data_IF_323564921393
#
_entry.id   IF_323564921393
#
_cell.length_a   1.000
_cell.length_b   1.000
_cell.length_c   1.000
_cell.angle_alpha   90.00
_cell.angle_beta   90.00
_cell.angle_gamma   90.00
#
_symmetry.space_group_name_H-M   'P 1'
#
loop_
_entity.id
_entity.type
_entity.pdbx_description
1 polymer ?
#
# COMPACT_ATOMS: atom_id res chain seq x y z
N UNK A 1 14.11 1.46 23.67
CA UNK A 1 14.50 0.29 22.78
C UNK A 1 15.63 0.69 22.57
N UNK A 2 16.66 -0.48 22.92
CA UNK A 2 18.27 -0.63 22.37
C UNK A 2 17.82 -1.69 21.43
N UNK A 3 18.83 -0.92 20.24
CA UNK A 3 19.27 -1.49 19.20
C UNK A 3 20.57 -1.64 18.73
N UNK A 4 20.85 -2.90 18.15
CA UNK A 4 22.71 -2.70 17.46
C UNK A 4 22.47 -2.22 16.13
N UNK A 5 23.94 -1.42 16.08
CA UNK A 5 24.11 -0.34 14.61
C UNK A 5 25.20 -1.33 14.17
N UNK A 6 25.09 -1.51 12.93
CA UNK A 6 26.78 -1.79 12.46
C UNK A 6 27.25 -0.85 12.00
N UNK A 7 28.86 -0.91 12.44
CA UNK A 7 29.62 -0.58 12.32
C UNK A 7 30.54 -0.69 11.30
N UNK A 8 30.86 -0.01 10.17
CA UNK A 8 31.37 -0.53 8.70
C UNK A 8 32.70 -0.59 8.47
N UNK A 9 33.31 -0.11 10.08
CA UNK A 9 34.75 0.24 9.83
C UNK A 9 35.44 -0.77 10.70
N UNK A 10 34.43 -1.43 11.65
CA UNK A 10 34.90 -2.42 12.02
C UNK A 10 34.35 -4.15 11.01
N UNK A 11 33.36 -3.33 10.58
CA UNK A 11 32.63 -4.91 9.62
C UNK A 11 31.95 -5.76 11.03
N UNK A 12 31.44 -5.14 12.13
CA UNK A 12 30.83 -5.49 13.11
C UNK A 12 29.39 -4.82 13.83
N UNK A 13 28.42 -5.67 14.62
CA UNK A 13 27.63 -5.06 15.14
C UNK A 13 28.27 -4.42 16.37
N UNK A 14 27.63 -3.30 16.94
CA UNK A 14 28.24 -2.77 18.13
C UNK A 14 26.79 -2.75 18.88
N UNK A 15 26.98 -3.90 19.72
CA UNK A 15 25.36 -4.20 20.97
C UNK A 15 25.19 -2.98 21.52
N UNK A 16 23.71 -2.55 21.73
CA UNK A 16 22.67 -1.95 22.60
C UNK A 16 23.40 -0.50 22.16
N UNK A 17 23.48 -0.07 20.92
CA UNK A 17 24.16 1.28 20.66
C UNK A 17 23.29 2.41 20.15
N UNK A 18 22.24 2.04 19.94
CA UNK A 18 20.70 2.83 19.53
C UNK A 18 20.18 3.26 20.49
N UNK A 19 19.99 4.36 21.15
CA UNK A 19 18.12 3.96 22.06
C UNK A 19 17.21 4.77 21.18
N UNK A 20 16.53 3.87 20.88
CA UNK A 20 14.87 4.20 20.01
C UNK A 20 14.08 4.37 21.14
N UNK A 21 13.31 5.70 21.42
CA UNK A 21 12.44 6.26 22.22
C UNK A 21 11.49 5.97 21.46
N UNK A 22 10.08 5.04 21.25
CA UNK A 22 9.09 5.22 20.81
C UNK A 22 8.02 5.96 21.74
N UNK A 23 7.15 7.25 20.82
CA UNK A 23 6.75 7.83 21.23
C UNK A 23 5.13 8.14 20.62
N UNK A 24 3.90 7.99 21.48
CA UNK A 24 2.27 8.33 20.96
C UNK A 24 2.57 9.78 20.67
N UNK A 25 1.97 9.99 19.35
CA UNK A 25 1.22 11.30 19.15
C UNK A 25 0.19 11.57 19.52
N UNK A 26 -0.12 13.53 20.36
CA UNK A 26 -0.92 13.58 21.02
C UNK A 26 -1.91 13.70 19.92
N UNK A 27 -3.16 13.39 20.38
CA UNK A 27 -4.17 14.02 19.27
C UNK A 27 -4.60 15.26 19.19
N UNK A 28 -4.18 16.28 18.39
CA UNK A 28 -4.54 17.76 17.79
C UNK A 28 -5.84 17.64 17.16
N UNK A 29 -6.98 18.31 17.52
CA UNK A 29 -8.38 18.71 16.51
C UNK A 29 -7.79 19.85 15.80
N UNK A 30 -7.62 19.43 14.86
CA UNK A 30 -7.53 20.62 13.78
C UNK A 30 -8.08 20.59 12.57
N UNK A 31 -8.12 21.73 11.59
CA UNK A 31 -8.73 21.84 10.47
C UNK A 31 -8.17 21.28 9.12
N UNK A 32 -6.64 20.98 9.95
CA UNK A 32 -5.90 20.75 8.56
C UNK A 32 -6.50 19.57 7.02
N UNK A 33 -6.61 18.53 7.89
CA UNK A 33 -7.06 17.36 6.44
C UNK A 33 -8.27 18.57 5.93
N UNK A 34 -9.32 18.88 6.36
CA UNK A 34 -10.74 19.45 5.43
C UNK A 34 -9.58 20.73 4.56
N UNK A 35 -9.15 21.45 4.94
CA UNK A 35 -8.58 22.57 4.99
C UNK A 35 -7.50 22.27 3.27
N UNK A 36 -6.92 21.13 3.33
CA UNK A 36 -5.86 20.34 2.23
C UNK A 36 -7.06 19.82 1.29
N UNK A 37 -7.98 19.02 1.73
CA UNK A 37 -9.06 18.19 0.88
C UNK A 37 -9.77 19.47 0.41
N UNK A 38 -9.77 20.47 0.41
CA UNK A 38 -10.93 21.33 -0.31
C UNK A 38 -9.77 22.02 -0.97
N UNK A 39 -7.97 21.97 -0.79
CA UNK A 39 -7.47 22.82 -1.64
C UNK A 39 -7.12 21.89 -2.92
N UNK A 40 -6.83 21.07 -2.83
CA UNK A 40 -6.41 19.83 -3.75
C UNK A 40 -7.65 18.78 -4.02
N UNK A 41 -8.90 19.72 -4.02
CA UNK A 41 -9.72 18.50 -4.61
C UNK A 41 -9.66 17.83 -5.60
N UNK A 42 -9.15 18.60 -6.93
CA UNK A 42 -9.48 18.05 -8.44
C UNK A 42 -8.00 16.94 -8.06
N UNK A 43 -6.86 16.93 -7.37
CA UNK A 43 -5.88 16.15 -7.36
C UNK A 43 -6.44 14.78 -6.71
N UNK A 44 -7.27 15.21 -5.42
CA UNK A 44 -7.73 13.73 -5.02
C UNK A 44 -8.50 12.96 -5.22
N UNK A 45 -9.28 13.57 -6.20
CA UNK A 45 -10.65 13.00 -7.33
C UNK A 45 -10.24 12.14 -8.46
N UNK A 46 -8.82 13.08 -8.90
CA UNK A 46 -7.70 12.57 -10.03
C UNK A 46 -6.97 10.96 -8.99
N UNK A 47 -6.59 10.85 -8.07
CA UNK A 47 -6.17 10.03 -7.61
C UNK A 47 -6.72 8.99 -7.04
N UNK A 48 -7.85 9.12 -6.44
CA UNK A 48 -9.01 8.11 -6.32
C UNK A 48 -9.82 7.51 -7.46
N UNK A 49 -9.38 7.92 -8.46
CA UNK A 49 -9.72 7.21 -9.89
C UNK A 49 -8.73 6.09 -10.68
N UNK A 50 -7.30 6.82 -10.33
CA UNK A 50 -6.10 6.07 -10.59
C UNK A 50 -5.87 4.74 -9.74
N UNK A 51 -6.02 5.16 -8.52
CA UNK A 51 -6.24 4.43 -7.48
C UNK A 51 -7.33 3.20 -7.94
N UNK A 52 -8.50 3.15 -7.88
CA UNK A 52 -9.67 2.37 -8.49
C UNK A 52 -9.77 1.61 -9.55
N UNK A 53 -8.65 2.22 -10.17
CA UNK A 53 -8.55 1.36 -10.98
C UNK A 53 -7.19 -0.01 -11.11
N UNK A 54 -7.13 0.42 -10.16
CA UNK A 54 -5.98 -0.54 -9.40
C UNK A 54 -6.52 -1.86 -8.87
N UNK A 55 -7.98 -1.21 -8.45
CA UNK A 55 -8.80 -2.19 -7.20
C UNK A 55 -8.63 -3.97 -8.08
N UNK A 56 -8.88 -4.87 -7.39
CA UNK A 56 -8.76 -5.98 -7.49
C UNK A 56 -9.80 -6.23 -9.06
N UNK A 57 -9.71 -6.91 -10.04
CA UNK A 57 -10.21 -6.96 -11.56
C UNK A 57 -10.14 -8.46 -11.58
N UNK A 58 -11.45 -8.94 -11.95
CA UNK A 58 -12.21 -10.01 -11.97
C UNK A 58 -12.09 -10.36 -13.33
N UNK A 59 -11.83 -11.27 -14.52
CA UNK A 59 -11.64 -11.72 -15.75
C UNK A 59 -11.71 -12.71 -16.20
N UNK A 60 -12.42 -13.00 -16.80
CA UNK A 60 -12.48 -14.36 -17.32
C UNK A 60 -11.37 -14.87 -18.28
N UNK A 61 -10.67 -15.87 -17.97
CA UNK A 61 -9.57 -16.08 -19.16
C UNK A 61 -10.28 -17.68 -19.68
N UNK A 62 -10.02 -17.67 -20.62
CA UNK A 62 -10.66 -18.51 -21.66
C UNK A 62 -9.22 -20.01 -22.11
N UNK A 63 -9.70 -20.75 -22.29
CA UNK A 63 -8.88 -21.69 -23.12
C UNK A 63 -7.84 -22.38 -21.36
N UNK A 64 -8.72 -22.93 -20.34
CA UNK A 64 -8.10 -23.53 -19.25
C UNK A 64 -8.66 -24.93 -19.39
N UNK A 65 -7.75 -25.80 -18.62
CA UNK A 65 -8.19 -26.87 -18.53
C UNK A 65 -9.24 -27.27 -17.40
N UNK A 66 -9.37 -26.15 -16.33
CA UNK A 66 -10.29 -26.42 -15.29
C UNK A 66 -11.39 -24.90 -15.31
N UNK A 67 -12.02 -25.06 -14.70
CA UNK A 67 -12.89 -23.50 -14.53
C UNK A 67 -14.71 -23.79 -14.07
N UNK A 68 -15.26 -22.04 -14.38
CA UNK A 68 -16.56 -22.50 -13.75
C UNK A 68 -17.53 -22.86 -15.18
N UNK A 69 -17.19 -22.16 -16.28
CA UNK A 69 -17.91 -22.17 -17.35
C UNK A 69 -17.58 -22.58 -18.73
N UNK A 70 -17.86 -23.39 -19.64
CA UNK A 70 -17.10 -23.70 -21.01
C UNK A 70 -16.49 -23.03 -21.75
N UNK A 71 -15.90 -23.03 -22.44
CA UNK A 71 -15.50 -22.09 -23.85
C UNK A 71 -16.06 -22.40 -24.85
N UNK A 72 -16.95 -22.11 -25.68
CA UNK A 72 -17.76 -23.13 -26.51
C UNK A 72 -16.68 -23.09 -27.96
N UNK A 73 -15.97 -21.63 -28.09
CA UNK A 73 -15.30 -21.88 -29.09
C UNK A 73 -14.14 -23.08 -29.43
N UNK A 74 -13.88 -23.10 -28.20
CA UNK A 74 -12.81 -23.92 -27.90
C UNK A 74 -13.14 -25.52 -27.89
N UNK A 75 -14.15 -25.31 -27.72
CA UNK A 75 -15.04 -27.31 -27.32
C UNK A 75 -15.56 -26.79 -28.60
N UNK A 76 -15.69 -26.39 -30.01
CA UNK A 76 -15.93 -26.39 -31.60
C UNK A 76 -14.77 -26.82 -32.28
N UNK A 77 -13.89 -26.21 -31.64
CA UNK A 77 -12.55 -26.45 -32.17
C UNK A 77 -11.96 -27.94 -31.88
N UNK A 78 -11.57 -28.33 -30.97
CA UNK A 78 -11.17 -29.82 -29.92
C UNK A 78 -12.19 -30.89 -31.03
N UNK A 79 -14.02 -30.29 -31.17
CA UNK A 79 -14.32 -31.07 -31.66
C UNK A 79 -14.01 -31.76 -33.28
N UNK A 80 -13.95 -30.28 -33.71
CA UNK A 80 -13.56 -30.38 -35.06
C UNK A 80 -12.13 -31.12 -35.28
N UNK A 81 -10.87 -31.15 -34.29
CA UNK A 81 -9.71 -31.67 -34.33
C UNK A 81 -9.59 -32.84 -34.32
N UNK A 82 -10.71 -33.73 -33.28
CA UNK A 82 -10.88 -34.94 -33.44
C UNK A 82 -11.38 -35.44 -34.10
N UNK A 83 -12.16 -34.91 -35.03
CA UNK A 83 -12.89 -35.41 -36.28
C UNK A 83 -11.78 -35.35 -37.14
N UNK A 84 -10.81 -34.31 -37.46
CA UNK A 84 -9.47 -34.75 -38.56
C UNK A 84 -9.09 -35.76 -38.11
N UNK A 85 -9.02 -36.06 -37.17
CA UNK A 85 -7.76 -37.63 -36.54
C UNK A 85 -6.69 -36.51 -35.74
N UNK A 86 -6.92 -35.11 -35.69
CA UNK A 86 -5.94 -34.47 -34.37
C UNK A 86 -6.02 -34.73 -32.89
N UNK A 87 -5.37 -34.42 -32.51
CA UNK A 87 -5.35 -34.12 -30.91
C UNK A 87 -5.82 -33.35 -30.28
N UNK A 88 -6.94 -33.62 -30.09
CA UNK A 88 -8.19 -32.10 -29.34
C UNK A 88 -7.26 -31.83 -28.05
N UNK A 89 -7.53 -30.31 -28.28
CA UNK A 89 -7.23 -29.73 -26.72
C UNK A 89 -8.45 -30.08 -25.51
N UNK A 90 -7.16 -30.09 -24.78
CA UNK A 90 -7.83 -30.02 -23.30
C UNK A 90 -8.01 -28.76 -22.13
N UNK A 91 -8.09 -28.02 -23.52
CA UNK A 91 -8.22 -26.62 -22.57
C UNK A 91 -9.43 -26.11 -23.16
N UNK A 92 -11.08 -26.69 -22.73
CA UNK A 92 -11.88 -26.24 -22.78
C UNK A 92 -12.80 -25.34 -21.84
N UNK A 93 -12.27 -25.30 -20.80
CA UNK A 93 -13.08 -24.16 -19.93
C UNK A 93 -12.81 -22.81 -19.90
N UNK A 94 -13.70 -22.01 -19.27
CA UNK A 94 -13.55 -20.03 -18.78
C UNK A 94 -13.50 -20.22 -17.14
N UNK A 95 -12.42 -19.81 -16.94
CA UNK A 95 -12.01 -19.84 -15.18
C UNK A 95 -11.75 -18.09 -14.91
N UNK A 96 -12.52 -17.79 -13.89
CA UNK A 96 -12.56 -16.38 -13.13
C UNK A 96 -11.25 -16.77 -12.23
N UNK A 97 -10.32 -15.35 -12.92
CA UNK A 97 -9.67 -15.15 -12.18
C UNK A 97 -9.58 -13.63 -11.80
N UNK A 98 -9.74 -14.30 -10.27
CA UNK A 98 -9.51 -13.08 -9.10
C UNK A 98 -7.86 -12.46 -9.33
N UNK A 99 -7.23 -11.73 -9.74
CA UNK A 99 -6.29 -10.93 -9.30
C UNK A 99 -6.31 -10.25 -7.61
N UNK A 100 -6.20 -11.07 -6.86
CA UNK A 100 -6.17 -10.81 -5.21
C UNK A 100 -5.39 -9.75 -5.14
N UNK A 101 -5.51 -8.41 -4.44
CA UNK A 101 -4.39 -7.64 -3.88
C UNK A 101 -4.24 -7.48 -2.61
N UNK A 102 -3.14 -8.22 -2.08
CA UNK A 102 -3.13 -7.97 -0.92
C UNK A 102 -1.25 -7.36 -0.27
N UNK A 103 -1.78 -5.73 -0.35
CA UNK A 103 -0.79 -4.95 -0.55
C UNK A 103 -0.95 -4.37 0.68
N UNK A 104 -0.02 -4.45 1.86
CA UNK A 104 0.08 -3.04 3.22
C UNK A 104 0.99 -2.09 2.69
N UNK A 105 1.03 -1.02 3.13
CA UNK A 105 1.72 0.04 2.82
C UNK A 105 2.00 0.82 3.94
N UNK A 106 3.41 1.37 4.07
CA UNK A 106 3.92 1.70 5.99
C UNK A 106 4.50 3.20 4.91
N UNK A 107 4.17 4.31 5.98
CA UNK A 107 4.83 5.76 5.48
C UNK A 107 5.80 5.80 6.71
N UNK A 108 6.91 6.37 6.26
CA UNK A 108 8.10 6.19 7.21
C UNK A 108 8.49 7.79 7.10
N UNK A 109 8.00 8.98 7.79
CA UNK A 109 8.32 10.25 7.67
C UNK A 109 8.98 10.58 8.50
N UNK A 110 9.72 11.55 7.85
CA UNK A 110 11.49 12.23 8.63
C UNK A 110 10.24 13.65 8.86
N UNK A 111 10.42 13.48 10.93
CA UNK A 111 9.66 14.66 11.92
C UNK A 111 11.33 15.38 12.32
N UNK A 112 12.47 15.66 11.55
CA UNK A 112 13.06 16.27 12.22
C UNK A 112 13.12 17.90 11.62
N UNK A 113 13.86 18.14 12.77
CA UNK A 113 13.97 20.08 12.52
C UNK A 113 14.23 20.77 11.30
N UNK A 114 14.99 19.76 10.57
CA UNK A 114 15.17 20.34 8.99
C UNK A 114 14.14 20.03 8.05
N UNK A 115 13.02 19.29 8.28
CA UNK A 115 11.86 18.96 8.12
C UNK A 115 10.58 20.42 8.18
N UNK A 116 10.94 20.83 9.08
CA UNK A 116 10.10 22.19 9.38
C UNK A 116 9.73 23.17 8.47
N UNK A 117 8.46 23.88 8.65
CA UNK A 117 8.50 25.08 7.86
C UNK A 117 7.91 24.49 6.01
N UNK A 118 7.77 24.70 5.32
CA UNK A 118 6.61 24.51 3.87
C UNK A 118 7.06 23.02 3.22
N UNK A 119 7.86 22.02 3.74
CA UNK A 119 8.90 21.48 3.38
C UNK A 119 7.83 20.00 4.18
N UNK A 120 7.72 19.93 5.85
CA UNK A 120 6.69 19.40 6.11
C UNK A 120 5.52 19.72 6.61
N UNK A 121 5.05 20.85 6.05
CA UNK A 121 3.02 21.07 5.49
C UNK A 121 3.57 20.72 3.80
N UNK A 122 4.22 20.35 3.26
CA UNK A 122 3.63 19.49 1.70
C UNK A 122 3.84 18.15 2.29
N UNK A 123 4.84 17.90 2.95
CA UNK A 123 4.80 16.19 3.54
C UNK A 123 3.44 15.77 3.98
N UNK A 124 2.94 16.34 4.58
CA UNK A 124 1.29 16.50 5.70
C UNK A 124 0.70 16.56 4.50
N UNK A 125 0.74 17.50 3.55
CA UNK A 125 -0.60 17.76 2.89
C UNK A 125 -0.62 16.30 1.71
N UNK A 126 0.71 16.22 1.72
CA UNK A 126 0.85 14.54 0.23
C UNK A 126 0.24 13.36 1.15
N UNK A 127 0.43 13.24 2.44
CA UNK A 127 -0.01 12.29 3.36
C UNK A 127 -1.41 12.06 3.68
N UNK A 128 -1.96 12.89 3.46
CA UNK A 128 -3.82 12.85 3.54
C UNK A 128 -4.00 13.14 2.01
N UNK A 129 -3.31 13.32 0.75
CA UNK A 129 -3.84 12.80 -0.42
C UNK A 129 -3.77 11.15 -0.61
N UNK A 130 -2.77 10.73 -0.45
CA UNK A 130 -2.19 9.44 -0.24
C UNK A 130 -3.04 8.38 0.32
N UNK A 131 -3.49 8.94 2.07
CA UNK A 131 -4.07 8.20 2.98
C UNK A 131 -5.46 8.10 2.16
N UNK A 132 -6.20 8.90 1.82
CA UNK A 132 -7.38 9.35 0.72
C UNK A 132 -7.55 8.63 -0.39
N UNK A 133 -6.53 8.11 -1.08
CA UNK A 133 -6.43 7.70 -2.24
C UNK A 133 -6.23 6.02 -1.79
N UNK A 134 -5.57 5.15 -1.27
CA UNK A 134 -5.70 4.27 -0.14
C UNK A 134 -6.82 3.72 0.12
N UNK A 135 -7.74 4.28 0.94
CA UNK A 135 -9.16 4.24 1.30
C UNK A 135 -9.97 3.79 0.12
N UNK A 136 -9.78 4.65 -0.72
CA UNK A 136 -10.83 3.94 -1.93
C UNK A 136 -10.33 1.89 -2.78
N UNK A 137 -8.85 1.74 -2.15
CA UNK A 137 -8.44 0.76 -2.81
C UNK A 137 -8.87 -0.38 -2.24
N UNK A 138 -8.64 0.31 -0.56
CA UNK A 138 -8.96 -0.53 0.57
C UNK A 138 -7.38 -1.53 1.13
N UNK A 139 -6.46 -0.98 1.30
CA UNK A 139 -4.91 -1.38 0.78
C UNK A 139 -5.04 -1.21 2.73
N UNK A 140 -4.43 -1.91 3.59
CA UNK A 140 -3.74 -1.78 4.54
C UNK A 140 -2.73 -0.71 4.50
N UNK A 141 -2.65 0.50 5.08
CA UNK A 141 -1.28 0.89 5.55
C UNK A 141 -1.27 1.51 7.44
N UNK A 142 0.30 2.04 7.75
CA UNK A 142 0.26 2.13 8.62
C UNK A 142 1.49 3.81 8.26
N UNK A 143 1.27 4.51 9.26
CA UNK A 143 1.93 5.75 9.53
C UNK A 143 2.98 5.85 10.64
N UNK A 144 4.14 6.03 10.89
CA UNK A 144 4.96 6.18 11.08
C UNK A 144 5.91 7.50 10.73
N UNK A 145 6.20 7.99 12.12
CA UNK A 145 7.16 9.24 11.71
C UNK A 145 8.88 8.57 12.51
N UNK A 146 9.72 8.78 12.55
CA UNK A 146 11.04 9.30 13.12
C UNK A 146 11.67 10.68 13.04
N UNK A 147 12.57 10.94 14.05
CA UNK A 147 13.28 12.20 14.57
C UNK A 147 14.67 11.46 15.10
N UNK A 148 15.75 12.55 15.30
CA UNK A 148 16.91 11.53 15.84
C UNK A 148 17.92 12.83 16.13
N UNK A 149 18.73 13.12 17.34
CA UNK A 149 19.86 13.70 17.89
C UNK A 149 20.81 12.58 18.02
N UNK A 150 21.29 11.98 17.24
CA UNK A 150 22.57 11.17 17.20
C UNK A 150 22.05 10.29 18.18
N UNK A 151 23.06 8.79 17.88
CA UNK A 151 22.22 7.63 18.37
C UNK A 151 21.89 7.64 19.59
N UNK A 152 21.81 8.28 20.52
CA UNK A 152 21.25 8.08 22.07
C UNK A 152 20.17 8.58 22.39
N UNK A 153 19.80 9.79 21.28
CA UNK A 153 17.98 10.02 20.80
C UNK A 153 17.57 9.70 19.63
N UNK A 154 17.30 8.53 19.16
CA UNK A 154 16.46 8.37 18.03
C UNK A 154 14.69 8.09 18.55
N UNK A 155 14.10 9.01 17.93
CA UNK A 155 12.85 9.12 18.30
C UNK A 155 11.93 8.34 17.14
N UNK A 156 10.79 7.48 17.65
CA UNK A 156 10.07 7.05 16.45
C UNK A 156 8.52 7.01 17.14
N UNK A 157 7.56 7.77 15.98
CA UNK A 157 6.27 8.34 16.76
C UNK A 157 5.22 7.20 15.49
N UNK A 158 4.78 7.22 16.59
CA UNK A 158 3.56 6.15 16.10
C UNK A 158 2.22 7.04 15.48
N UNK A 159 1.71 6.91 14.69
CA UNK A 159 0.57 7.62 14.08
C UNK A 159 -0.42 6.87 13.68
N UNK A 160 -0.42 6.12 13.25
CA UNK A 160 -1.24 5.18 12.80
C UNK A 160 -1.00 3.85 12.20
N UNK A 161 -1.47 2.92 13.54
CA UNK A 161 -1.19 1.31 12.82
C UNK A 161 -1.60 0.53 11.86
N UNK A 162 -1.21 -0.19 11.31
CA UNK A 162 -1.40 -0.93 10.06
C UNK A 162 -3.34 -1.55 9.82
N UNK A 163 -3.48 -1.67 11.19
CA UNK A 163 -5.31 -2.36 11.52
C UNK A 163 -5.63 -1.22 11.41
N UNK A 164 -5.14 -0.53 12.01
CA UNK A 164 -6.46 0.64 13.19
C UNK A 164 -7.18 1.74 11.47
N UNK A 165 -8.05 2.06 11.76
CA UNK A 165 -9.08 2.77 10.99
C UNK A 165 -8.86 4.06 10.13
N UNK A 166 -8.96 4.42 9.53
CA UNK A 166 -8.38 6.39 8.93
C UNK A 166 -9.81 6.67 9.50
N UNK A 167 -10.01 7.12 10.91
CA UNK A 167 -10.69 7.51 10.80
C UNK A 167 -10.48 9.43 11.69
N UNK A 168 -11.88 10.62 12.09
CA UNK A 168 -11.57 11.25 12.78
C UNK A 168 -10.48 11.40 13.92
N UNK A 169 -10.23 10.76 14.32
CA UNK A 169 -8.71 10.62 15.26
C UNK A 169 -7.46 10.66 14.50
N UNK A 170 -7.15 9.53 13.70
CA UNK A 170 -6.10 9.52 12.71
C UNK A 170 -6.00 11.13 12.07
N UNK A 171 -7.23 11.91 11.53
CA UNK A 171 -7.15 12.58 10.98
C UNK A 171 -6.77 13.94 11.61
#
# INVERSE_FOLDING_TARGET
VCYDEWDYRRADFRKNWVNVLEKEIPLIHTNFVNNTLNRYHGQVVRLRYQFEMMRTTERFVRRQRDGEDIDLDAMVESLADSRAGLSPSDRLFVRLKRDERDIAVLFLIDMSNSTQGWIGKAIKETLVLLCEALEVVGDRYGIFGFSGMRRLRSEFFHIKHLDEPYDDQVR
#
